data_IF_174170594290
#
_entry.id   IF_174170594290
#
_cell.length_a   1.000
_cell.length_b   1.000
_cell.length_c   1.000
_cell.angle_alpha   90.00
_cell.angle_beta   90.00
_cell.angle_gamma   90.00
#
_symmetry.space_group_name_H-M   'P 1'
#
loop_
_entity.id
_entity.type
_entity.pdbx_description
1 polymer ?
#
# COMPACT_ATOMS: atom_id res chain seq x y z
N UNK A 1 12.66 -11.81 26.04
CA UNK A 1 12.01 -12.57 26.08
C UNK A 1 11.32 -12.19 24.45
N UNK A 2 12.27 -13.12 23.50
CA UNK A 2 11.69 -12.53 22.27
C UNK A 2 10.30 -13.44 21.99
N UNK A 3 9.60 -13.09 20.87
CA UNK A 3 8.24 -13.60 21.00
C UNK A 3 8.18 -14.65 19.08
N UNK A 4 9.15 -14.95 18.86
CA UNK A 4 9.18 -14.93 17.35
C UNK A 4 10.24 -15.65 17.07
N UNK A 5 10.19 -17.30 17.60
CA UNK A 5 11.15 -18.54 16.60
C UNK A 5 10.05 -19.56 16.73
N UNK A 6 9.92 -19.82 15.37
CA UNK A 6 9.80 -21.50 15.25
C UNK A 6 10.11 -21.24 13.58
N UNK A 7 10.65 -21.86 12.87
CA UNK A 7 10.76 -22.07 11.30
C UNK A 7 10.53 -23.92 11.43
N UNK A 8 10.32 -24.58 10.24
CA UNK A 8 10.70 -25.26 8.79
C UNK A 8 9.97 -25.63 8.43
N UNK A 9 9.86 -25.80 6.76
CA UNK A 9 10.97 -26.44 6.24
C UNK A 9 10.99 -25.98 4.75
N UNK A 10 11.52 -24.77 4.21
CA UNK A 10 11.73 -24.88 2.41
C UNK A 10 13.09 -24.16 2.31
N UNK A 11 14.17 -24.38 1.36
CA UNK A 11 15.24 -24.17 1.03
C UNK A 11 15.21 -23.54 -0.44
N UNK A 12 15.29 -22.06 -0.61
CA UNK A 12 15.07 -21.23 -1.84
C UNK A 12 16.46 -20.70 -1.61
N UNK A 13 17.43 -21.03 -2.20
CA UNK A 13 18.34 -20.36 -2.49
C UNK A 13 18.06 -18.98 -3.84
N UNK A 14 17.66 -17.47 -2.92
CA UNK A 14 17.67 -16.46 -3.80
C UNK A 14 19.03 -15.34 -3.29
N UNK A 15 19.70 -15.05 -4.27
CA UNK A 15 20.54 -14.13 -3.96
C UNK A 15 20.05 -12.85 -3.59
N UNK A 16 20.60 -11.99 -2.52
CA UNK A 16 20.32 -10.65 -1.99
C UNK A 16 19.55 -9.49 -2.85
N UNK A 17 18.49 -9.19 -2.44
CA UNK A 17 18.52 -7.68 -2.86
C UNK A 17 18.41 -7.10 -1.36
N UNK A 18 19.78 -6.23 -1.05
CA UNK A 18 19.62 -5.38 -0.11
C UNK A 18 18.80 -4.61 -0.43
N UNK A 19 17.62 -3.73 0.60
CA UNK A 19 16.97 -2.88 0.28
C UNK A 19 16.76 -2.03 1.66
N UNK A 20 17.79 -1.04 1.68
CA UNK A 20 17.40 -0.19 2.88
C UNK A 20 18.85 1.18 2.34
N UNK A 21 18.36 1.40 1.23
CA UNK A 21 18.40 3.13 1.12
C UNK A 21 16.96 4.07 0.35
N UNK A 22 17.22 4.88 1.22
CA UNK A 22 18.95 5.49 1.10
C UNK A 22 19.54 5.62 2.64
N UNK A 23 20.62 5.68 2.29
CA UNK A 23 21.50 5.97 3.69
C UNK A 23 22.13 6.51 3.57
N UNK A 24 22.62 7.41 5.20
CA UNK A 24 22.95 8.27 5.81
C UNK A 24 24.43 8.04 6.31
N UNK A 25 25.68 8.20 6.01
CA UNK A 25 26.67 7.66 6.50
C UNK A 25 27.56 8.54 6.87
N UNK A 26 28.97 8.50 6.73
CA UNK A 26 30.23 9.37 7.30
C UNK A 26 30.02 10.45 7.91
N UNK A 27 28.91 10.34 9.11
CA UNK A 27 28.66 11.39 9.68
C UNK A 27 29.40 11.84 10.81
N UNK A 28 29.62 13.29 10.95
CA UNK A 28 30.24 14.25 11.98
C UNK A 28 29.59 15.23 12.63
N UNK A 29 29.50 15.64 13.87
CA UNK A 29 28.55 16.81 14.66
C UNK A 29 29.41 17.37 15.34
N UNK A 30 29.95 18.55 15.40
CA UNK A 30 30.46 19.67 16.22
C UNK A 30 30.05 20.44 16.72
N UNK A 31 29.93 21.15 18.28
CA UNK A 31 29.47 22.38 18.39
C UNK A 31 30.74 23.34 17.85
N UNK A 32 30.05 24.53 17.23
CA UNK A 32 31.43 25.76 17.16
C UNK A 32 31.56 26.16 18.68
N UNK A 33 33.00 26.55 18.87
CA UNK A 33 34.06 26.95 19.79
C UNK A 33 34.00 28.39 20.51
N UNK A 34 33.23 29.29 18.88
CA UNK A 34 33.25 30.73 19.02
C UNK A 34 32.17 31.18 19.74
N UNK A 35 31.29 30.88 20.75
CA UNK A 35 30.66 31.14 21.46
C UNK A 35 29.18 31.49 20.47
N UNK A 36 29.01 31.29 19.03
CA UNK A 36 27.83 30.96 18.47
C UNK A 36 26.64 30.14 19.01
N UNK A 37 27.12 28.86 19.21
CA UNK A 37 26.31 28.11 19.77
C UNK A 37 25.76 27.11 18.37
N UNK A 38 26.02 27.41 17.51
CA UNK A 38 25.88 26.72 16.25
C UNK A 38 26.29 25.60 16.16
N UNK A 39 26.10 24.75 15.64
CA UNK A 39 26.27 22.89 15.03
C UNK A 39 26.15 22.46 13.62
N UNK A 40 27.58 22.40 13.37
CA UNK A 40 28.25 22.08 12.38
C UNK A 40 27.82 20.71 12.44
N UNK A 41 27.06 19.88 11.05
CA UNK A 41 26.66 18.41 10.50
C UNK A 41 27.29 18.04 9.42
N UNK A 42 28.32 17.20 9.40
CA UNK A 42 28.39 16.90 7.94
C UNK A 42 28.23 15.33 7.88
N UNK A 43 27.33 14.77 6.93
CA UNK A 43 27.33 13.72 6.21
C UNK A 43 27.57 12.87 4.95
N UNK A 44 27.39 12.22 4.16
CA UNK A 44 27.35 11.80 3.28
C UNK A 44 26.19 10.93 3.29
N UNK A 45 25.30 10.92 1.57
CA UNK A 45 23.62 10.57 1.11
C UNK A 45 24.31 9.79 0.28
N UNK A 46 23.92 7.99 0.41
CA UNK A 46 23.92 7.09 -0.78
C UNK A 46 22.54 6.78 -0.85
N UNK A 47 21.94 6.84 -2.04
CA UNK A 47 20.56 6.12 -2.75
C UNK A 47 20.91 5.13 -4.03
N UNK A 48 20.57 4.38 -4.01
CA UNK A 48 21.03 3.15 -4.90
C UNK A 48 19.94 3.38 -6.81
N UNK A 49 18.86 4.40 -6.52
CA UNK A 49 18.56 5.07 -7.75
C UNK A 49 18.92 6.22 -8.13
N UNK A 50 19.55 6.98 -6.91
CA UNK A 50 20.11 8.33 -7.20
C UNK A 50 19.03 9.37 -6.97
N UNK A 51 17.61 8.82 -6.94
CA UNK A 51 16.53 9.85 -6.44
C UNK A 51 17.19 10.79 -5.24
N UNK A 52 16.33 11.99 -5.45
CA UNK A 52 16.57 13.47 -4.28
C UNK A 52 15.63 12.54 -3.15
N UNK A 53 16.73 12.76 -1.86
CA UNK A 53 15.64 12.31 -0.51
C UNK A 53 15.12 13.68 0.16
N UNK A 54 14.45 13.41 0.98
CA UNK A 54 13.96 14.06 2.10
C UNK A 54 14.85 13.81 3.43
N UNK A 55 15.88 14.67 3.97
CA UNK A 55 17.00 14.38 4.90
C UNK A 55 15.91 14.93 5.88
N UNK A 56 15.94 14.08 7.26
CA UNK A 56 15.20 14.38 8.62
C UNK A 56 15.88 14.33 9.68
N UNK A 57 15.78 15.77 10.66
CA UNK A 57 17.00 15.78 12.32
C UNK A 57 16.02 15.32 13.13
N UNK A 58 15.85 14.30 13.90
CA UNK A 58 15.45 14.54 15.42
C UNK A 58 16.48 14.45 16.55
N UNK A 59 16.05 14.54 18.03
CA UNK A 59 17.16 15.16 18.68
C UNK A 59 16.36 14.17 19.82
N UNK A 60 17.70 13.64 20.72
CA UNK A 60 17.61 12.96 21.88
C UNK A 60 17.42 13.74 23.11
N UNK A 61 17.12 13.86 23.84
CA UNK A 61 17.35 14.28 25.79
C UNK A 61 17.65 13.27 26.56
N UNK A 62 18.02 11.94 26.19
CA UNK A 62 18.04 10.62 27.08
C UNK A 62 19.17 9.68 26.39
N UNK A 63 20.26 10.50 26.24
CA UNK A 63 21.15 9.50 25.97
C UNK A 63 21.10 8.65 24.33
N UNK A 64 20.59 9.17 23.58
CA UNK A 64 19.91 8.51 22.96
C UNK A 64 18.88 7.13 22.74
N UNK A 65 18.25 6.75 23.87
CA UNK A 65 17.15 5.96 23.76
C UNK A 65 16.24 6.16 23.36
N UNK A 66 15.61 7.75 22.50
CA UNK A 66 14.48 7.99 21.79
C UNK A 66 14.82 9.48 21.38
N UNK A 67 14.25 9.26 19.70
CA UNK A 67 14.61 10.87 19.01
C UNK A 67 12.80 11.29 19.18
N UNK A 68 12.52 12.10 20.01
CA UNK A 68 11.47 12.58 19.51
C UNK A 68 11.26 13.82 19.70
N UNK A 69 12.03 14.59 19.70
CA UNK A 69 12.23 16.13 19.75
C UNK A 69 12.79 16.62 17.90
N UNK A 70 12.24 17.96 17.86
CA UNK A 70 12.44 17.74 16.17
C UNK A 70 12.75 19.84 16.41
N UNK A 71 13.86 19.95 15.85
CA UNK A 71 14.61 21.05 15.53
C UNK A 71 13.19 22.44 15.06
N UNK A 72 13.20 23.56 15.14
CA UNK A 72 12.42 24.50 14.44
C UNK A 72 13.39 24.66 12.86
N UNK A 73 12.48 23.99 11.87
CA UNK A 73 13.11 24.56 10.94
C UNK A 73 13.65 25.90 10.42
N UNK A 74 12.83 26.93 10.74
CA UNK A 74 13.77 28.53 11.26
C UNK A 74 15.29 28.56 11.04
N UNK A 75 15.62 27.77 12.07
CA UNK A 75 17.28 27.46 12.46
C UNK A 75 17.77 26.13 12.05
N UNK A 76 17.65 25.45 11.21
CA UNK A 76 18.07 24.28 9.79
C UNK A 76 18.22 24.98 8.76
N UNK A 77 19.59 24.97 8.03
CA UNK A 77 20.28 25.39 6.73
C UNK A 77 20.78 24.61 6.67
N UNK A 78 21.16 24.59 5.11
CA UNK A 78 22.03 23.62 4.11
C UNK A 78 21.05 22.45 3.89
N UNK A 79 22.04 21.32 3.56
CA UNK A 79 21.39 19.85 3.11
C UNK A 79 20.29 19.51 3.80
N UNK A 80 19.37 19.70 4.39
CA UNK A 80 18.09 19.19 5.26
C UNK A 80 16.40 19.73 4.61
N UNK A 81 15.79 18.80 4.66
CA UNK A 81 14.24 18.60 4.10
C UNK A 81 14.96 18.06 3.12
N UNK A 82 13.69 18.34 2.30
CA UNK A 82 13.36 17.79 1.06
C UNK A 82 14.55 18.16 -0.32
N UNK A 83 14.57 16.98 -1.07
CA UNK A 83 15.27 17.47 -2.18
C UNK A 83 16.60 17.22 -2.42
N UNK A 84 17.30 16.60 -1.51
CA UNK A 84 18.58 16.36 -1.33
C UNK A 84 19.64 15.00 -2.18
N UNK A 85 19.75 15.45 -3.52
CA UNK A 85 20.41 14.65 -4.50
C UNK A 85 21.56 13.72 -3.62
N UNK A 86 21.69 12.50 -3.88
CA UNK A 86 22.65 11.91 -3.28
C UNK A 86 24.03 12.02 -3.61
N UNK A 87 25.16 11.70 -2.45
CA UNK A 87 26.14 12.13 -2.89
C UNK A 87 27.40 12.61 -1.57
N UNK A 88 28.61 12.88 -1.80
CA UNK A 88 29.53 13.00 -0.62
C UNK A 88 28.95 14.75 -0.05
N UNK A 89 29.87 15.07 1.13
CA UNK A 89 30.24 16.40 2.12
C UNK A 89 28.85 17.63 2.00
N UNK A 90 28.02 16.48 2.16
CA UNK A 90 26.62 17.35 2.59
C UNK A 90 26.71 17.95 4.12
N UNK A 91 25.86 19.26 4.09
CA UNK A 91 26.34 19.67 5.02
C UNK A 91 25.30 20.89 5.76
N UNK A 92 24.67 20.62 6.88
CA UNK A 92 23.84 21.31 7.49
C UNK A 92 23.94 22.32 8.53
N UNK A 93 23.86 23.28 8.82
CA UNK A 93 24.02 24.11 10.02
C UNK A 93 22.69 24.35 10.82
N UNK A 94 23.25 23.97 12.18
CA UNK A 94 21.29 23.61 13.19
C UNK A 94 22.29 25.09 14.29
N UNK A 95 21.32 25.80 14.14
CA UNK A 95 21.30 27.39 15.36
C UNK A 95 20.52 27.03 16.72
N UNK A 96 21.62 26.17 17.34
CA UNK A 96 20.68 25.09 18.69
C UNK A 96 20.79 25.98 20.08
N UNK A 97 21.39 27.42 20.25
CA UNK A 97 21.47 28.18 20.70
C UNK A 97 20.00 29.83 20.04
N UNK A 98 19.15 29.50 19.36
CA UNK A 98 18.17 30.51 19.18
C UNK A 98 16.90 29.32 18.67
N UNK A 99 16.65 28.41 19.38
CA UNK A 99 15.86 27.53 19.62
C UNK A 99 14.98 28.20 20.62
N UNK A 100 15.18 28.54 21.63
CA UNK A 100 14.72 29.13 23.22
C UNK A 100 14.37 28.13 23.95
N UNK A 101 14.79 26.80 23.64
CA UNK A 101 14.77 25.77 24.39
C UNK A 101 16.37 25.67 24.83
N UNK A 102 16.94 25.20 26.10
CA UNK A 102 17.99 24.93 26.54
C UNK A 102 18.55 23.97 26.32
N UNK A 103 19.07 23.27 25.27
CA UNK A 103 19.94 22.22 24.71
C UNK A 103 21.34 22.09 25.26
N UNK A 104 21.41 22.57 26.57
CA UNK A 104 22.72 22.48 27.18
C UNK A 104 22.88 20.60 27.65
N UNK A 105 24.25 19.81 27.52
CA UNK A 105 24.28 19.21 28.56
C UNK A 105 24.81 18.00 27.38
N UNK A 106 25.43 16.78 27.71
CA UNK A 106 25.80 16.00 26.99
C UNK A 106 25.04 14.66 27.04
N UNK A 107 23.68 14.69 27.32
CA UNK A 107 22.32 13.87 27.04
C UNK A 107 22.24 13.91 25.78
N UNK A 108 22.18 15.43 24.95
CA UNK A 108 21.54 15.51 23.99
C UNK A 108 22.54 14.93 22.67
N UNK A 109 21.28 13.78 21.97
CA UNK A 109 21.95 13.43 20.65
C UNK A 109 21.01 13.56 19.46
N UNK A 110 21.66 13.43 18.52
CA UNK A 110 21.22 13.92 17.02
C UNK A 110 20.78 11.94 16.13
N UNK A 111 19.89 12.05 15.47
CA UNK A 111 19.67 11.20 14.56
C UNK A 111 19.34 11.56 13.21
N UNK A 112 20.14 11.37 12.72
CA UNK A 112 19.38 11.66 10.93
C UNK A 112 18.78 10.59 10.53
N UNK A 113 17.95 10.74 9.48
CA UNK A 113 17.14 9.77 8.79
C UNK A 113 17.06 10.55 7.04
N UNK A 114 17.05 9.73 6.26
CA UNK A 114 16.74 9.70 4.38
C UNK A 114 15.60 9.07 4.22
N UNK A 115 14.92 9.68 3.22
CA UNK A 115 13.72 9.01 2.63
C UNK A 115 13.55 9.29 1.00
N UNK A 116 14.01 8.50 0.66
CA UNK A 116 13.62 9.46 -1.15
C UNK A 116 11.94 9.20 -1.65
N UNK A 117 11.05 9.15 -0.70
CA UNK A 117 9.95 8.68 -1.23
C UNK A 117 9.42 7.06 -1.76
N UNK A 118 10.58 6.65 -1.90
CA UNK A 118 10.36 5.19 -1.92
C UNK A 118 10.19 3.78 -1.05
N UNK A 119 9.21 4.37 -0.18
CA UNK A 119 8.69 3.39 0.59
C UNK A 119 9.28 1.89 0.15
N UNK A 120 10.27 0.60 1.13
CA UNK A 120 10.78 -0.34 0.53
C UNK A 120 9.16 -1.07 -0.01
N UNK A 121 9.32 -1.41 -1.16
CA UNK A 121 7.78 -2.43 -1.97
C UNK A 121 7.82 -3.28 -1.04
N UNK A 122 6.43 -2.90 -0.20
CA UNK A 122 5.73 -3.61 1.23
C UNK A 122 5.69 -5.34 0.03
N UNK A 123 7.06 -6.05 1.39
CA UNK A 123 7.12 -7.62 1.14
C UNK A 123 5.48 -8.24 0.28
N UNK A 124 6.29 -8.41 -0.99
CA UNK A 124 4.54 -9.57 -1.73
C UNK A 124 4.29 -7.92 -2.87
N UNK A 125 4.21 -7.20 -2.84
CA UNK A 125 3.77 -5.83 -3.90
C UNK A 125 4.23 -6.05 -5.06
N UNK A 126 3.81 -5.60 -6.18
CA UNK A 126 4.51 -5.49 -7.67
C UNK A 126 3.95 -3.80 -7.62
N UNK A 127 5.45 -3.52 -8.51
CA UNK A 127 5.00 -2.02 -9.13
C UNK A 127 4.05 -2.33 -10.67
N UNK A 128 3.10 -1.93 -10.81
CA UNK A 128 2.61 -1.32 -11.96
C UNK A 128 2.77 -0.57 -12.70
N UNK A 129 3.72 0.11 -13.41
CA UNK A 129 3.95 1.39 -13.90
C UNK A 129 2.70 1.19 -14.93
N UNK A 130 2.42 2.98 -14.86
CA UNK A 130 1.20 3.61 -15.49
C UNK A 130 1.37 3.44 -17.01
N UNK A 131 -0.12 3.48 -17.16
CA UNK A 131 -0.09 3.63 -19.34
C UNK A 131 -1.52 3.87 -18.90
N UNK A 132 -1.39 3.73 -20.53
CA UNK A 132 -2.78 3.78 -21.61
C UNK A 132 -3.17 2.94 -21.85
N UNK A 133 -4.80 2.24 -21.74
CA UNK A 133 -4.97 0.89 -22.22
C UNK A 133 -7.15 1.08 -22.85
N UNK A 134 -7.48 0.50 -23.37
CA UNK A 134 -8.81 0.08 -23.97
C UNK A 134 -9.54 -0.53 -22.96
N UNK A 135 -10.81 0.01 -21.93
CA UNK A 135 -11.50 -0.82 -21.03
C UNK A 135 -12.71 -1.31 -22.17
N UNK A 136 -12.19 -0.99 -22.99
CA UNK A 136 -13.76 -1.94 -24.46
C UNK A 136 -14.73 -0.62 -24.56
N UNK A 137 -14.65 0.65 -23.54
CA UNK A 137 -15.42 1.77 -24.34
C UNK A 137 -14.68 2.62 -24.66
N UNK A 138 -13.52 3.14 -24.07
CA UNK A 138 -12.70 4.44 -24.11
C UNK A 138 -11.12 3.94 -24.21
N UNK A 139 -10.08 5.11 -24.15
CA UNK A 139 -9.16 4.96 -24.06
C UNK A 139 -8.94 5.11 -22.42
N UNK A 140 -8.57 4.68 -21.09
CA UNK A 140 -7.95 5.29 -19.86
C UNK A 140 -6.26 4.80 -19.82
N UNK A 141 -6.23 5.94 -19.43
CA UNK A 141 -4.66 6.22 -18.38
C UNK A 141 -4.87 6.29 -17.04
N UNK A 142 -4.19 5.44 -16.42
CA UNK A 142 -3.94 5.00 -15.39
C UNK A 142 -1.88 5.29 -14.59
N UNK A 143 -2.10 6.15 -13.30
CA UNK A 143 -0.91 6.70 -13.16
C UNK A 143 -0.05 5.02 -12.54
N UNK A 144 0.78 5.17 -12.20
CA UNK A 144 1.81 4.04 -12.23
C UNK A 144 1.58 4.03 -10.22
N UNK A 145 1.35 2.86 -9.68
CA UNK A 145 0.99 2.54 -8.66
C UNK A 145 1.18 0.94 -8.08
N UNK A 146 1.74 0.93 -6.89
CA UNK A 146 2.07 -0.70 -5.94
C UNK A 146 0.82 -1.45 -5.97
N UNK A 147 0.88 -2.89 -6.33
CA UNK A 147 -0.34 -3.98 -6.27
C UNK A 147 0.27 -4.83 -5.20
N UNK A 148 -0.55 -5.66 -4.26
CA UNK A 148 -0.30 -6.33 -3.72
C UNK A 148 0.27 -7.64 -4.73
N UNK A 149 0.64 -8.57 -4.91
CA UNK A 149 0.77 -9.87 -5.61
C UNK A 149 -0.36 -10.72 -5.36
N UNK A 150 -0.67 -11.12 -4.31
CA UNK A 150 -1.98 -11.96 -3.36
C UNK A 150 -3.52 -11.19 -3.99
N UNK A 151 -4.32 -11.94 -3.47
CA UNK A 151 -5.34 -11.98 -2.79
C UNK A 151 -5.05 -11.19 -0.93
N UNK A 152 -5.50 -10.69 -0.19
CA UNK A 152 -5.24 -10.52 1.62
C UNK A 152 -5.76 -11.80 1.70
N UNK A 153 -4.78 -12.56 2.27
CA UNK A 153 -4.96 -13.44 3.35
C UNK A 153 -5.57 -13.76 4.29
N UNK A 154 -6.14 -14.22 4.66
CA UNK A 154 -6.71 -14.83 6.19
C UNK A 154 -5.41 -14.27 7.68
N UNK A 155 -4.61 -14.89 7.14
CA UNK A 155 -3.65 -13.80 8.57
C UNK A 155 -3.11 -12.97 8.01
N UNK A 156 -3.04 -12.32 7.03
CA UNK A 156 -2.65 -10.80 6.78
C UNK A 156 -4.21 -9.98 7.59
N UNK A 157 -5.17 -10.68 6.95
CA UNK A 157 -6.62 -9.72 7.50
C UNK A 157 -6.28 -9.73 9.25
N UNK A 158 -6.06 -11.21 9.64
CA UNK A 158 -6.51 -11.14 10.86
C UNK A 158 -5.51 -10.28 11.88
N UNK A 159 -4.24 -10.53 11.08
CA UNK A 159 -2.87 -9.73 12.74
C UNK A 159 -3.36 -7.95 12.25
N UNK A 160 -4.08 -7.58 11.20
CA UNK A 160 -4.06 -6.27 11.88
C UNK A 160 -6.28 -5.79 12.30
N UNK A 161 -6.30 -6.73 12.14
CA UNK A 161 -8.48 -6.57 12.26
C UNK A 161 -8.80 -7.18 13.39
N UNK A 162 -7.80 -8.22 14.24
CA UNK A 162 -8.01 -8.90 15.45
C UNK A 162 -9.35 -10.51 14.99
N UNK A 163 -9.51 -10.06 14.09
CA UNK A 163 -10.16 -11.44 13.96
C UNK A 163 -10.44 -11.65 12.22
N UNK A 164 -10.31 -13.34 11.85
CA UNK A 164 -10.92 -13.96 10.90
C UNK A 164 -12.05 -13.91 10.37
N UNK A 165 -13.02 -13.29 9.49
CA UNK A 165 -14.07 -13.70 9.22
C UNK A 165 -14.78 -14.98 8.30
N UNK A 166 -13.61 -15.66 7.47
CA UNK A 166 -13.50 -16.87 6.89
C UNK A 166 -13.79 -17.62 7.42
N UNK A 167 -14.89 -18.56 7.40
CA UNK A 167 -15.15 -19.98 8.18
C UNK A 167 -16.08 -20.85 6.78
N UNK A 168 -15.51 -22.18 6.88
CA UNK A 168 -16.29 -23.39 5.50
C UNK A 168 -15.10 -23.63 4.93
N UNK A 169 -14.69 -22.56 3.75
CA UNK A 169 -14.80 -22.80 2.32
C UNK A 169 -13.29 -22.10 1.88
N UNK A 170 -12.12 -23.69 2.72
CA UNK A 170 -10.76 -22.96 2.35
C UNK A 170 -10.55 -21.76 3.89
N UNK A 171 -9.70 -22.61 4.90
CA UNK A 171 -9.28 -22.08 6.20
C UNK A 171 -8.01 -22.18 6.08
N UNK A 172 -7.23 -21.35 6.55
CA UNK A 172 -5.67 -21.38 6.59
C UNK A 172 -4.94 -20.15 6.50
N UNK A 173 -3.95 -20.22 7.08
CA UNK A 173 -3.46 -18.93 6.96
C UNK A 173 -3.08 -17.73 5.90
N UNK A 174 -2.84 -19.09 4.31
CA UNK A 174 -2.33 -18.76 2.91
C UNK A 174 -3.81 -18.71 2.16
N UNK A 175 -4.52 -18.67 2.63
CA UNK A 175 -6.20 -18.51 2.02
C UNK A 175 -6.18 -17.21 1.97
N UNK A 176 -7.16 -16.50 0.87
CA UNK A 176 -7.73 -15.33 0.68
C UNK A 176 -8.61 -15.00 1.99
N UNK A 177 -8.89 -14.27 2.68
CA UNK A 177 -10.18 -13.74 3.02
C UNK A 177 -11.42 -13.53 2.60
N UNK A 178 -12.43 -14.26 3.33
CA UNK A 178 -13.72 -13.70 2.26
C UNK A 178 -14.62 -13.74 3.24
N UNK A 179 -15.69 -12.73 2.80
CA UNK A 179 -17.09 -12.80 3.78
C UNK A 179 -16.70 -11.39 4.93
N UNK A 180 -15.77 -10.37 3.81
CA UNK A 180 -15.91 -8.72 3.92
C UNK A 180 -16.29 -7.99 3.36
N UNK A 181 -16.77 -7.02 3.47
CA UNK A 181 -17.89 -6.45 2.92
C UNK A 181 -16.83 -4.85 2.51
N UNK A 182 -17.07 -4.23 1.71
CA UNK A 182 -16.29 -3.31 1.52
C UNK A 182 -16.15 -2.09 2.29
N UNK A 183 -17.17 -1.75 3.34
CA UNK A 183 -16.60 -1.33 4.51
C UNK A 183 -15.09 -1.83 5.24
N UNK A 184 -15.50 -3.18 5.65
CA UNK A 184 -14.41 -3.77 6.24
C UNK A 184 -13.11 -3.71 5.25
N UNK A 185 -12.80 -3.67 4.35
CA UNK A 185 -11.75 -3.45 3.80
C UNK A 185 -11.40 -2.70 3.58
N UNK A 186 -12.18 -1.08 3.18
CA UNK A 186 -11.60 0.05 3.80
C UNK A 186 -10.65 0.44 5.07
N UNK A 187 -11.29 -0.29 6.32
CA UNK A 187 -11.26 0.00 7.82
C UNK A 187 -9.90 -0.83 7.89
N UNK A 188 -9.52 -2.03 7.15
CA UNK A 188 -8.26 -3.17 7.33
C UNK A 188 -6.89 -1.93 6.58
N UNK A 189 -7.54 -1.08 5.45
CA UNK A 189 -6.50 -0.30 4.53
C UNK A 189 -6.09 0.70 5.52
N UNK A 190 -7.03 1.45 6.23
CA UNK A 190 -6.25 2.22 6.93
C UNK A 190 -5.78 1.81 8.41
N UNK A 191 -6.28 1.05 8.80
CA UNK A 191 -5.63 0.23 10.03
C UNK A 191 -4.10 -0.34 9.75
N UNK A 192 -3.79 -1.08 8.97
CA UNK A 192 -2.59 -1.39 8.31
C UNK A 192 -1.87 -0.02 7.82
N UNK A 193 -2.12 0.80 6.93
CA UNK A 193 -0.80 2.03 7.01
C UNK A 193 -1.35 2.91 8.27
N UNK A 194 -1.70 3.26 9.60
CA UNK A 194 -1.71 3.35 11.02
C UNK A 194 -0.42 2.62 11.87
N UNK A 195 -0.83 1.27 11.68
CA UNK A 195 -0.24 0.21 11.65
C UNK A 195 1.63 0.10 11.24
N UNK A 196 1.60 1.03 9.89
CA UNK A 196 3.13 1.00 9.07
C UNK A 196 3.37 2.10 9.45
N UNK A 197 2.91 3.38 9.91
CA UNK A 197 3.29 4.53 10.00
C UNK A 197 3.02 5.55 8.73
N UNK A 198 1.77 4.71 8.03
CA UNK A 198 1.36 5.63 6.53
C UNK A 198 0.11 6.72 7.00
N UNK A 199 0.13 7.41 6.05
CA UNK A 199 -1.22 8.43 5.96
C UNK A 199 -2.12 7.69 5.56
N UNK A 200 -3.25 7.33 6.40
CA UNK A 200 -4.59 6.82 5.51
C UNK A 200 -5.19 7.40 4.44
N UNK A 201 -5.40 6.54 3.51
CA UNK A 201 -6.15 6.89 2.55
C UNK A 201 -7.93 7.63 3.29
N UNK A 202 -8.66 6.71 3.48
CA UNK A 202 -10.14 7.04 4.07
C UNK A 202 -10.06 7.83 5.19
N UNK A 203 -11.14 8.51 4.48
CA UNK A 203 -12.02 9.49 5.71
C UNK A 203 -13.41 8.99 5.84
N UNK A 204 -14.23 9.06 6.97
CA UNK A 204 -15.32 8.89 7.17
C UNK A 204 -16.16 10.30 7.87
N UNK A 205 -16.84 11.23 6.92
CA UNK A 205 -17.05 12.37 7.40
C UNK A 205 -16.18 13.48 8.14
N UNK A 206 -16.44 14.33 9.17
CA UNK A 206 -15.84 15.05 9.93
C UNK A 206 -15.17 13.49 10.95
N UNK A 207 -15.18 12.92 10.98
CA UNK A 207 -14.45 11.95 12.27
C UNK A 207 -13.14 11.34 11.76
N UNK A 208 -12.30 12.21 10.47
CA UNK A 208 -11.02 11.94 10.14
C UNK A 208 -10.85 10.29 9.73
N UNK A 209 -9.65 10.26 9.30
CA UNK A 209 -9.33 8.69 9.24
C UNK A 209 -8.37 8.00 10.26
N UNK A 210 -8.47 8.08 10.89
CA UNK A 210 -8.55 6.71 12.22
C UNK A 210 -9.81 5.72 12.58
N UNK A 211 -9.79 4.74 11.96
CA UNK A 211 -10.81 3.99 11.80
C UNK A 211 -11.72 4.07 13.64
N UNK A 212 -10.81 3.90 14.49
CA UNK A 212 -11.08 3.97 15.96
C UNK A 212 -12.28 5.11 16.50
N UNK A 213 -12.20 6.10 15.55
CA UNK A 213 -13.05 7.27 15.74
C UNK A 213 -14.31 7.20 15.25
N UNK A 214 -14.35 6.52 14.30
CA UNK A 214 -15.67 6.68 13.42
C UNK A 214 -16.82 6.07 14.06
N UNK A 215 -18.20 6.44 13.69
CA UNK A 215 -19.15 6.62 14.58
C UNK A 215 -19.72 4.88 14.70
N UNK A 216 -20.66 4.62 16.27
CA UNK A 216 -21.32 2.95 16.04
C UNK A 216 -22.31 2.75 14.47
N UNK A 217 -22.16 2.22 14.21
CA UNK A 217 -23.44 2.29 12.70
C UNK A 217 -22.75 2.24 11.82
N UNK A 218 -21.35 2.90 11.75
CA UNK A 218 -20.87 3.54 10.14
C UNK A 218 -20.73 2.40 9.07
N UNK A 219 -20.62 1.23 9.37
CA UNK A 219 -20.80 0.26 8.37
C UNK A 219 -21.92 -0.59 8.49
N UNK A 220 -23.01 -0.14 8.87
CA UNK A 220 -23.94 -1.08 8.70
C UNK A 220 -25.47 -1.12 7.49
N UNK A 221 -25.37 0.43 7.15
CA UNK A 221 -26.30 1.12 6.33
C UNK A 221 -25.29 0.88 4.86
N UNK A 222 -25.78 0.17 3.92
CA UNK A 222 -25.27 1.08 2.33
C UNK A 222 -24.90 2.04 2.35
N UNK A 223 -26.50 3.07 2.48
CA UNK A 223 -26.15 4.67 2.19
C UNK A 223 -24.85 5.13 2.77
N UNK A 224 -24.42 4.50 3.96
CA UNK A 224 -22.96 5.04 4.64
C UNK A 224 -21.72 5.07 3.65
N UNK A 225 -21.72 4.92 2.35
CA UNK A 225 -20.67 4.80 1.67
C UNK A 225 -20.50 5.93 0.99
N UNK A 226 -21.59 6.65 0.95
CA UNK A 226 -21.07 7.88 0.68
C UNK A 226 -20.91 8.87 1.68
N UNK A 227 -20.29 8.31 2.96
CA UNK A 227 -19.57 9.28 3.97
C UNK A 227 -18.09 9.18 3.87
N UNK A 228 -17.59 7.89 3.16
CA UNK A 228 -16.19 8.03 3.21
C UNK A 228 -15.57 8.80 1.74
N UNK A 229 -14.94 8.92 2.10
CA UNK A 229 -14.08 9.99 1.25
C UNK A 229 -12.32 8.81 0.93
N UNK A 230 -11.83 9.59 -0.36
CA UNK A 230 -10.55 9.10 -0.12
C UNK A 230 -9.54 9.96 -0.60
N UNK A 231 -8.53 9.92 0.46
CA UNK A 231 -7.14 11.28 0.09
C UNK A 231 -6.37 10.43 -1.31
N UNK A 232 -6.63 10.77 -2.49
CA UNK A 232 -5.38 9.76 -3.47
C UNK A 232 -4.07 10.35 -3.40
N UNK A 233 -3.61 11.18 -2.98
CA UNK A 233 -2.29 11.72 -2.86
C UNK A 233 -1.91 10.63 -1.03
N UNK A 234 -2.76 10.28 -0.67
CA UNK A 234 -2.01 10.08 0.62
C UNK A 234 -1.11 8.79 0.29
N UNK A 235 -0.36 7.85 1.22
CA UNK A 235 0.55 7.24 0.74
C UNK A 235 0.60 5.59 1.87
N UNK A 236 -0.52 5.64 2.17
CA UNK A 236 -1.13 4.75 3.14
C UNK A 236 -1.92 3.51 1.73
N UNK A 237 -2.04 2.73 2.76
CA UNK A 237 -3.12 1.60 1.65
C UNK A 237 -4.65 1.87 1.32
N UNK A 238 -4.88 1.66 -0.04
CA UNK A 238 -6.42 1.54 -0.53
C UNK A 238 -6.70 0.53 -1.00
N UNK A 239 -8.20 0.24 -1.25
CA UNK A 239 -8.23 -0.37 -2.87
C UNK A 239 -8.16 0.06 -3.80
N UNK A 240 -8.08 -1.05 -4.87
CA UNK A 240 -7.53 -0.37 -6.06
C UNK A 240 -8.80 0.42 -6.87
N UNK A 241 -9.02 1.40 -8.00
CA UNK A 241 -9.92 1.70 -8.71
C UNK A 241 -9.96 0.38 -9.54
N UNK A 242 -11.14 0.30 -10.25
CA UNK A 242 -11.65 -0.82 -10.92
C UNK A 242 -10.77 -0.81 -12.46
N UNK A 243 -10.19 1.00 -12.67
CA UNK A 243 -9.36 0.69 -13.72
C UNK A 243 -7.68 0.60 -13.92
N UNK A 244 -7.54 0.72 -12.24
CA UNK A 244 -6.23 -0.06 -11.80
C UNK A 244 -6.11 -1.02 -11.64
N UNK A 245 -7.01 -1.77 -11.18
CA UNK A 245 -7.19 -3.77 -11.30
C UNK A 245 -7.16 -4.03 -12.49
N UNK A 246 -8.36 -3.38 -13.82
CA UNK A 246 -8.00 -3.72 -14.89
C UNK A 246 -6.93 -3.85 -15.63
N UNK A 247 -6.29 -2.88 -15.23
CA UNK A 247 -5.05 -2.84 -16.04
C UNK A 247 -3.92 -3.28 -16.07
N UNK A 248 -4.01 -3.33 -14.36
CA UNK A 248 -3.15 -4.83 -13.73
C UNK A 248 -3.77 -5.92 -14.44
N UNK A 249 -4.65 -6.66 -13.95
CA UNK A 249 -5.62 -7.93 -14.66
C UNK A 249 -5.00 -8.28 -15.88
N UNK A 250 -4.87 -7.39 -17.20
CA UNK A 250 -4.00 -7.54 -18.27
C UNK A 250 -2.76 -7.54 -18.32
N UNK A 251 -2.13 -7.35 -17.33
CA UNK A 251 -0.27 -7.70 -17.32
C UNK A 251 0.29 -6.20 -17.98
N UNK A 252 -0.62 -4.81 -17.43
CA UNK A 252 -0.27 -3.14 -17.54
C UNK A 252 0.15 -3.41 -19.30
N UNK A 253 1.43 -2.37 -18.97
CA UNK A 253 2.21 -2.24 -20.13
C UNK A 253 3.17 -3.75 -21.00
N UNK A 254 3.05 -4.70 -20.18
CA UNK A 254 3.77 -5.80 -20.98
C UNK A 254 2.36 -7.05 -21.00
N UNK A 255 1.27 -6.64 -21.65
CA UNK A 255 -0.09 -7.04 -21.82
C UNK A 255 0.11 -7.74 -23.02
N UNK A 256 -0.11 -8.98 -22.98
CA UNK A 256 -0.24 -10.47 -24.39
C UNK A 256 -1.53 -10.38 -24.91
N UNK A 257 -2.65 -9.46 -23.67
CA UNK A 257 -4.09 -9.59 -24.15
C UNK A 257 -4.90 -10.78 -24.43
N UNK A 258 -4.59 -11.44 -23.10
CA UNK A 258 -5.36 -12.50 -22.59
C UNK A 258 -6.73 -12.37 -22.65
N UNK A 259 -7.43 -13.19 -21.94
CA UNK A 259 -8.99 -13.32 -21.95
C UNK A 259 -8.88 -13.29 -20.22
N UNK A 260 -8.13 -14.20 -19.55
CA UNK A 260 -7.95 -14.53 -18.63
C UNK A 260 -6.46 -13.81 -17.94
N UNK A 261 -6.55 -13.67 -16.64
CA UNK A 261 -5.04 -12.98 -16.22
C UNK A 261 -3.95 -13.79 -16.56
N UNK A 262 -2.98 -13.41 -17.16
CA UNK A 262 -2.18 -14.79 -17.77
C UNK A 262 -2.17 -15.64 -18.71
N UNK A 263 -3.05 -15.99 -19.51
CA UNK A 263 -3.51 -17.26 -20.41
C UNK A 263 -4.77 -16.97 -20.96
N UNK A 264 -4.83 -17.10 -21.85
CA UNK A 264 -6.40 -17.77 -22.45
C UNK A 264 -6.93 -19.06 -21.96
N UNK A 265 -6.07 -19.98 -21.31
CA UNK A 265 -6.20 -20.85 -20.58
C UNK A 265 -6.89 -20.73 -19.24
N UNK A 266 -8.26 -20.85 -18.48
CA UNK A 266 -8.66 -20.08 -17.56
C UNK A 266 -8.27 -21.32 -16.27
N UNK A 267 -7.75 -22.77 -17.08
CA UNK A 267 -7.20 -23.69 -16.07
C UNK A 267 -5.80 -23.63 -15.65
N UNK A 268 -5.22 -22.72 -16.09
CA UNK A 268 -3.74 -22.75 -15.88
C UNK A 268 -3.73 -21.22 -14.78
N UNK A 269 -4.34 -20.47 -14.65
CA UNK A 269 -4.68 -19.07 -14.03
C UNK A 269 -5.27 -18.74 -13.06
N UNK A 270 -6.79 -19.99 -13.04
CA UNK A 270 -7.88 -19.50 -11.88
C UNK A 270 -8.23 -20.82 -11.07
N UNK A 271 -8.59 -20.76 -10.00
CA UNK A 271 -9.47 -21.46 -9.63
C UNK A 271 -10.52 -20.80 -9.31
N UNK A 272 -11.50 -21.65 -10.31
CA UNK A 272 -13.40 -21.40 -10.55
C UNK A 272 -13.98 -22.72 -10.57
N UNK A 273 -15.23 -22.75 -10.88
CA UNK A 273 -16.50 -23.59 -10.82
C UNK A 273 -15.62 -25.09 -11.12
N UNK A 274 -15.27 -25.49 -12.21
CA UNK A 274 -15.06 -26.52 -12.42
C UNK A 274 -13.72 -27.31 -12.09
N UNK A 275 -12.99 -26.41 -11.41
CA UNK A 275 -11.23 -26.75 -10.62
C UNK A 275 -11.59 -26.50 -9.66
N UNK A 276 -12.09 -25.72 -8.49
CA UNK A 276 -11.82 -25.44 -7.28
C UNK A 276 -12.20 -26.51 -6.12
N UNK A 277 -12.62 -27.61 -6.51
CA UNK A 277 -13.34 -28.40 -5.41
C UNK A 277 -14.31 -27.67 -4.26
N UNK A 278 -15.08 -26.49 -5.17
CA UNK A 278 -16.05 -25.86 -4.49
C UNK A 278 -15.33 -25.59 -3.04
N UNK A 279 -14.50 -24.98 -3.29
CA UNK A 279 -13.34 -24.17 -1.84
C UNK A 279 -12.43 -23.28 -2.84
N UNK A 280 -12.28 -21.86 -2.10
CA UNK A 280 -10.78 -20.88 -2.18
C UNK A 280 -9.96 -22.12 -1.84
N UNK A 281 -8.82 -21.89 -2.46
CA UNK A 281 -7.47 -22.18 -2.56
C UNK A 281 -6.50 -21.45 -2.07
N UNK A 282 -5.10 -21.16 -1.15
CA UNK A 282 -4.27 -20.73 -1.09
C UNK A 282 -3.17 -19.87 -2.19
N UNK A 283 -3.50 -19.11 -2.08
CA UNK A 283 -2.92 -17.71 -3.33
C UNK A 283 -1.78 -18.13 -3.80
N UNK A 284 -1.48 -17.95 -5.10
CA UNK A 284 0.14 -18.20 -5.63
C UNK A 284 0.28 -19.49 -5.96
N UNK A 285 -1.10 -20.36 -6.04
CA UNK A 285 -0.78 -21.61 -6.80
C UNK A 285 -1.00 -21.40 -8.01
N UNK A 286 -1.68 -20.67 -8.96
CA UNK A 286 -2.16 -20.55 -10.47
C UNK A 286 -0.59 -19.99 -11.17
N UNK A 287 -0.29 -19.85 -12.31
CA UNK A 287 0.48 -18.74 -13.09
C UNK A 287 0.01 -17.78 -12.74
N UNK A 288 1.20 -16.76 -12.39
CA UNK A 288 0.95 -15.49 -12.58
C UNK A 288 0.76 -14.49 -13.89
N UNK A 289 0.33 -13.29 -13.92
CA UNK A 289 0.46 -13.20 -15.35
C UNK A 289 1.55 -12.27 -15.25
N UNK A 290 1.72 -11.12 -16.67
CA UNK A 290 2.96 -11.10 -17.07
C UNK A 290 3.64 -9.71 -16.10
N UNK A 291 3.02 -9.30 -15.09
CA UNK A 291 3.38 -8.69 -13.95
C UNK A 291 3.73 -9.38 -12.57
N UNK A 292 3.32 -10.63 -12.63
CA UNK A 292 3.59 -11.06 -11.79
C UNK A 292 2.77 -11.20 -10.57
N UNK A 293 1.74 -11.26 -10.86
CA UNK A 293 0.57 -10.33 -9.84
C UNK A 293 -0.51 -12.47 -10.24
N UNK A 294 -1.29 -12.66 -9.50
CA UNK A 294 -1.53 -13.85 -8.98
C UNK A 294 -3.05 -14.02 -8.54
N UNK A 295 -3.98 -14.57 -9.16
CA UNK A 295 -5.21 -14.79 -8.79
C UNK A 295 -6.13 -13.71 -9.12
N UNK A 296 -5.79 -13.16 -10.30
CA UNK A 296 -6.31 -12.08 -10.84
C UNK A 296 -7.71 -12.76 -11.54
N UNK A 297 -8.28 -13.70 -11.68
CA UNK A 297 -8.68 -14.38 -11.95
C UNK A 297 -9.31 -15.78 -11.30
N UNK A 298 -10.59 -15.96 -10.92
CA UNK A 298 -10.33 -17.36 -9.92
C UNK A 298 -10.71 -16.37 -8.30
N UNK A 299 -10.28 -17.49 -7.64
CA UNK A 299 -10.34 -17.98 -6.14
C UNK A 299 -11.43 -16.79 -5.09
N UNK A 300 -11.13 -15.92 -5.27
CA UNK A 300 -12.19 -15.28 -4.88
C UNK A 300 -12.39 -13.63 -5.57
N UNK A 301 -13.88 -13.28 -5.68
CA UNK A 301 -14.17 -11.41 -6.10
C UNK A 301 -13.59 -10.67 -5.46
N UNK A 302 -13.23 -9.88 -6.31
CA UNK A 302 -12.60 -8.67 -5.33
C UNK A 302 -12.95 -7.24 -5.49
N UNK A 303 -13.15 -6.19 -3.93
CA UNK A 303 -13.58 -5.64 -3.76
C UNK A 303 -12.51 -4.46 -4.40
N UNK A 304 -13.27 -3.46 -5.27
CA UNK A 304 -12.45 -2.58 -6.05
C UNK A 304 -13.19 -0.84 -5.29
N UNK A 305 -12.61 0.22 -5.65
CA UNK A 305 -13.22 1.56 -4.82
C UNK A 305 -14.22 1.64 -5.27
N UNK A 306 -15.11 2.02 -6.45
CA UNK A 306 -15.63 2.40 -7.71
C UNK A 306 -16.97 2.00 -7.13
N UNK A 307 -17.64 3.08 -7.23
CA UNK A 307 -19.24 2.98 -7.56
C UNK A 307 -19.83 2.51 -8.87
N UNK A 308 -20.45 1.46 -8.60
CA UNK A 308 -20.35 0.38 -10.25
C UNK A 308 -21.62 1.76 -10.77
N UNK A 309 -21.35 1.66 -12.12
CA UNK A 309 -22.12 2.54 -13.16
C UNK A 309 -21.36 2.24 -14.41
N UNK A 310 -22.14 2.85 -15.55
CA UNK A 310 -21.58 3.13 -16.99
C UNK A 310 -20.29 3.67 -16.68
N UNK A 311 -19.46 3.37 -17.74
CA UNK A 311 -17.91 3.70 -18.15
C UNK A 311 -18.56 5.53 -18.56
N UNK A 312 -17.70 6.62 -18.33
CA UNK A 312 -18.23 7.46 -18.96
C UNK A 312 -17.23 7.64 -20.34
N UNK A 313 -18.14 8.32 -21.07
CA UNK A 313 -17.71 8.38 -22.90
C UNK A 313 -16.13 9.26 -22.96
N UNK A 314 -15.73 9.08 -24.18
CA UNK A 314 -14.19 9.68 -23.71
C UNK A 314 -13.24 9.03 -23.24
N UNK A 315 -11.43 9.91 -23.16
CA UNK A 315 -10.54 9.07 -22.58
C UNK A 315 -10.62 9.86 -21.38
N UNK A 316 -10.40 8.77 -20.45
CA UNK A 316 -10.49 9.37 -18.96
C UNK A 316 -8.84 8.82 -18.64
N UNK A 317 -8.82 10.01 -17.11
CA UNK A 317 -7.48 9.98 -16.57
C UNK A 317 -7.88 9.59 -14.97
N UNK A 318 -7.22 8.23 -14.28
CA UNK A 318 -7.24 7.47 -13.31
C UNK A 318 -8.96 8.34 -12.56
N UNK A 319 -9.76 7.44 -13.17
CA UNK A 319 -11.08 7.35 -13.41
C UNK A 319 -11.40 6.65 -11.79
N UNK A 320 -12.22 7.27 -11.15
CA UNK A 320 -12.50 6.93 -9.68
C UNK A 320 -13.76 5.76 -9.59
N UNK A 321 -14.77 5.81 -10.77
CA UNK A 321 -16.10 5.32 -10.56
C UNK A 321 -16.92 5.99 -10.99
N UNK A 322 -18.65 5.69 -10.97
CA UNK A 322 -19.18 6.30 -10.76
C UNK A 322 -19.69 7.45 -9.81
N UNK A 323 -20.32 8.94 -10.38
CA UNK A 323 -20.01 9.83 -8.80
C UNK A 323 -21.45 9.37 -7.88
N UNK A 324 -22.13 8.97 -8.82
CA UNK A 324 -22.97 8.29 -7.20
C UNK A 324 -23.96 6.52 -7.68
N UNK A 325 -24.78 5.69 -6.98
CA UNK A 325 -25.12 4.55 -6.80
C UNK A 325 -25.27 3.80 -5.67
N UNK A 326 -25.52 2.79 -5.87
CA UNK A 326 -25.90 1.96 -4.75
C UNK A 326 -24.82 0.96 -4.23
N UNK A 327 -24.37 0.40 -5.13
CA UNK A 327 -23.04 -0.40 -5.23
C UNK A 327 -21.77 -0.20 -5.55
N UNK A 328 -21.02 -1.26 -4.80
CA UNK A 328 -19.54 -1.26 -4.87
C UNK A 328 -19.57 -1.88 -6.54
N UNK A 329 -18.00 -1.87 -6.79
CA UNK A 329 -17.24 -2.91 -8.05
C UNK A 329 -16.82 -4.04 -7.30
N UNK A 330 -16.71 -5.16 -8.08
CA UNK A 330 -16.38 -6.59 -7.84
C UNK A 330 -15.77 -6.80 -9.21
N UNK A 331 -14.09 -7.93 -8.80
CA UNK A 331 -13.51 -8.09 -10.36
C UNK A 331 -13.07 -9.56 -9.97
N UNK A 332 -12.71 -10.36 -10.95
CA UNK A 332 -11.70 -11.77 -10.77
C UNK A 332 -12.33 -13.01 -10.84
N UNK A 333 -13.95 -12.82 -10.67
CA UNK A 333 -14.38 -14.48 -10.66
C UNK A 333 -14.29 -15.14 -9.52
N UNK A 334 -14.17 -16.21 -9.21
CA UNK A 334 -14.44 -16.88 -8.21
C UNK A 334 -14.14 -18.28 -8.29
N UNK A 335 -13.84 -19.16 -7.10
CA UNK A 335 -14.12 -20.63 -6.82
C UNK A 335 -15.20 -21.03 -7.27
N UNK A 336 -16.59 -20.23 -7.16
CA UNK A 336 -18.09 -20.77 -7.13
C UNK A 336 -18.70 -20.39 -8.66
N UNK A 337 -17.97 -19.81 -9.38
CA UNK A 337 -18.12 -18.97 -10.57
C UNK A 337 -17.72 -19.88 -12.02
N UNK A 338 -18.71 -19.97 -12.56
CA UNK A 338 -17.95 -20.50 -14.02
C UNK A 338 -16.88 -19.97 -15.12
N UNK A 339 -15.69 -20.23 -15.80
CA UNK A 339 -15.15 -19.23 -16.53
C UNK A 339 -15.63 -17.76 -17.14
N UNK A 340 -16.73 -17.90 -18.07
CA UNK A 340 -17.61 -16.57 -18.10
C UNK A 340 -16.95 -15.59 -17.03
N UNK A 341 -17.15 -16.34 -15.78
CA UNK A 341 -17.11 -15.05 -15.55
C UNK A 341 -15.21 -14.42 -14.65
N UNK A 342 -14.55 -15.27 -15.23
CA UNK A 342 -12.76 -15.02 -14.74
C UNK A 342 -12.59 -13.92 -15.57
N UNK A 343 -12.82 -13.60 -16.97
CA UNK A 343 -12.14 -12.69 -18.06
C UNK A 343 -11.47 -11.72 -17.11
N UNK A 344 -10.52 -10.82 -17.64
CA UNK A 344 -10.27 -9.45 -17.03
C UNK A 344 -11.08 -8.70 -17.45
N UNK A 345 -12.02 -8.06 -18.37
CA UNK A 345 -12.96 -7.97 -18.55
C UNK A 345 -14.19 -7.99 -17.74
N UNK A 346 -14.56 -8.87 -17.28
CA UNK A 346 -15.82 -9.12 -16.50
C UNK A 346 -15.62 -8.11 -15.32
N UNK A 347 -16.92 -8.20 -15.17
CA UNK A 347 -17.51 -6.85 -13.94
C UNK A 347 -18.71 -7.83 -13.09
N UNK A 348 -18.58 -7.12 -11.98
CA UNK A 348 -19.96 -7.60 -10.77
C UNK A 348 -19.67 -6.42 -9.75
N UNK A 349 -21.13 -6.90 -9.15
CA UNK A 349 -21.42 -5.55 -8.07
C UNK A 349 -21.98 -6.28 -6.64
N UNK A 350 -21.76 -5.62 -5.64
CA UNK A 350 -22.28 -5.61 -4.51
C UNK A 350 -22.36 -4.42 -3.57
N UNK A 351 -23.35 -4.50 -2.45
CA UNK A 351 -23.87 -3.39 -1.66
C UNK A 351 -22.57 -3.55 -0.59
N UNK A 352 -22.26 -2.15 -0.61
CA UNK A 352 -21.22 -1.77 0.46
C UNK A 352 -21.24 -2.74 1.89
N UNK A 353 -22.26 -2.70 2.34
CA UNK A 353 -22.31 -3.60 3.52
C UNK A 353 -22.12 -5.06 3.22
N UNK A 354 -22.79 -5.75 1.98
CA UNK A 354 -22.28 -6.94 1.24
C UNK A 354 -21.57 -7.33 1.89
N UNK A 355 -21.35 -9.18 2.44
CA UNK A 355 -20.10 -9.59 2.64
C UNK A 355 -20.52 -11.19 2.50
N UNK A 356 -19.74 -12.13 2.01
CA UNK A 356 -20.56 -13.50 1.65
C UNK A 356 -18.75 -14.59 1.35
N UNK A 357 -19.08 -15.71 1.15
CA UNK A 357 -18.25 -16.31 0.74
C UNK A 357 -17.22 -16.49 0.10
N UNK A 358 -17.12 -15.48 -1.19
CA UNK A 358 -16.75 -15.33 -2.72
C UNK A 358 -16.15 -14.06 -2.46
N UNK A 359 -16.20 -13.30 -1.87
CA UNK A 359 -16.06 -11.64 -1.86
C UNK A 359 -14.64 -11.75 -1.30
N UNK A 360 -13.49 -11.11 -1.33
CA UNK A 360 -12.31 -10.58 -0.49
C UNK A 360 -12.13 -9.70 -1.53
N UNK A 361 -10.40 -9.05 -1.26
CA UNK A 361 -9.85 -8.46 -1.68
C UNK A 361 -8.49 -7.82 -1.78
N UNK A 362 -7.88 -7.12 -2.29
CA UNK A 362 -6.40 -6.88 -2.28
C UNK A 362 -5.66 -4.98 -2.44
N UNK A 363 -4.79 -4.82 -1.82
CA UNK A 363 -4.61 -3.36 -1.88
C UNK A 363 -3.43 -2.87 -2.84
N UNK A 364 -4.26 -1.61 -2.98
CA UNK A 364 -2.74 -0.84 -3.66
C UNK A 364 -2.41 0.49 -2.41
N UNK A 365 -1.26 0.84 -3.35
CA UNK A 365 -0.65 2.00 -3.09
C UNK A 365 -0.11 2.83 -3.57
N UNK A 366 0.14 4.13 -3.60
CA UNK A 366 0.33 5.27 -4.76
C UNK A 366 2.06 4.99 -5.19
N UNK A 367 2.51 4.85 -5.88
CA UNK A 367 4.08 4.86 -6.50
C UNK A 367 4.14 6.51 -6.29
N UNK A 368 5.47 6.39 -5.41
CA UNK A 368 6.07 7.69 -5.46
C UNK A 368 6.77 8.73 -6.68
#
# INVERSE_FOLDING_TARGET
>A
MDKYVHWDNFSVNASEAEFTAPIIYNTSVAQRTDGSKLVDIYYDLFDANGDNCEVTLKLSDNGGTSFAITPSPQFLSGDIGAGIAPGFGKYIIWNAGAEGVGYDGNQFMVKFTAEDGLFPLPANFVLVAGGTFSNGTSNVTVSSFYMDKYELTQAGYQAVMGSNPATGYGVGSNYPVYSVSWFKAIEYCNRRSINEGLTPCYSYSSYGTNPANWPAGWNTSNTNHTNVACNWTANGYRLPTEMEWQFAARGGNQTHNYTYSGSNDVNTVAWYYSNSGSTTHTVGTKVPNELGLYDMSGNVWEWNWDIYGSYPSGSQTNPTGAASGSYRVLRGGGWYYNASYCPVSARSYDYAAGSNYIIGFRCVRVSP
#
